data_IF_824913503060
#
_entry.id   IF_824913503060
#
_cell.length_a   1.000
_cell.length_b   1.000
_cell.length_c   1.000
_cell.angle_alpha   90.00
_cell.angle_beta   90.00
_cell.angle_gamma   90.00
#
_symmetry.space_group_name_H-M   'P 1'
#
loop_
_entity.id
_entity.type
_entity.pdbx_description
1 polymer ?
#
# COMPACT_ATOMS: atom_id res chain seq x y z
N UNK A 1 -14.06 9.76 -21.55
CA UNK A 1 -12.98 9.33 -20.99
C UNK A 1 -13.14 10.32 -19.75
N UNK A 2 -12.31 11.33 -19.97
CA UNK A 2 -11.72 12.17 -19.55
C UNK A 2 -12.86 13.22 -18.49
N UNK A 3 -14.02 13.30 -19.51
CA UNK A 3 -15.16 13.64 -18.95
C UNK A 3 -15.92 12.54 -17.48
N UNK A 4 -15.90 12.23 -18.27
CA UNK A 4 -16.79 11.40 -16.94
C UNK A 4 -15.73 10.81 -15.72
N UNK A 5 -14.60 11.13 -15.71
CA UNK A 5 -13.36 10.52 -14.60
C UNK A 5 -13.57 12.31 -13.99
N UNK A 6 -13.71 13.08 -14.77
CA UNK A 6 -14.04 14.69 -14.16
C UNK A 6 -15.34 15.15 -13.18
N UNK A 7 -16.48 14.61 -14.07
CA UNK A 7 -17.63 14.36 -13.71
C UNK A 7 -18.20 13.48 -12.11
N UNK A 8 -17.05 12.62 -12.42
CA UNK A 8 -17.21 11.24 -11.24
C UNK A 8 -16.55 11.27 -10.10
N UNK A 9 -15.73 11.75 -10.05
CA UNK A 9 -14.33 11.76 -9.46
C UNK A 9 -13.88 13.21 -9.02
N UNK A 10 -14.36 14.37 -9.35
CA UNK A 10 -14.23 15.51 -8.91
C UNK A 10 -15.53 15.65 -7.54
N UNK A 11 -16.45 15.16 -7.65
CA UNK A 11 -17.40 15.35 -6.57
C UNK A 11 -16.86 14.90 -5.60
N UNK A 12 -15.86 14.22 -5.56
CA UNK A 12 -15.77 13.77 -3.92
C UNK A 12 -14.58 14.79 -3.43
N UNK A 13 -13.95 15.90 -3.91
CA UNK A 13 -12.54 16.66 -4.00
C UNK A 13 -13.26 17.50 -2.87
N UNK A 14 -12.33 17.49 -1.93
CA UNK A 14 -12.60 18.63 -0.73
C UNK A 14 -13.31 17.87 0.52
N UNK A 15 -13.41 19.19 1.81
CA UNK A 15 -14.29 18.67 2.88
C UNK A 15 -15.88 18.74 2.66
N UNK A 16 -16.32 19.45 1.27
CA UNK A 16 -17.69 19.03 0.81
C UNK A 16 -17.69 18.17 -0.18
N UNK A 17 -16.98 18.00 -0.88
CA UNK A 17 -17.19 16.29 -1.38
C UNK A 17 -17.94 15.47 -0.91
N UNK A 18 -18.82 14.96 -2.13
CA UNK A 18 -19.98 13.67 -2.32
C UNK A 18 -19.56 12.34 -2.19
N UNK A 19 -20.37 11.67 -1.29
CA UNK A 19 -20.21 10.03 -1.34
C UNK A 19 -20.66 9.86 -3.00
N UNK A 20 -19.78 9.15 -3.05
CA UNK A 20 -20.16 8.05 -4.88
C UNK A 20 -20.24 6.47 -4.38
N UNK A 21 -21.68 5.94 -5.00
CA UNK A 21 -21.77 4.49 -4.90
C UNK A 21 -20.97 3.60 -6.06
N UNK A 22 -20.73 2.64 -5.45
CA UNK A 22 -19.77 1.95 -6.22
C UNK A 22 -20.45 0.58 -6.23
N UNK A 23 -21.31 0.34 -7.99
CA UNK A 23 -22.01 -1.15 -7.84
C UNK A 23 -20.56 -2.58 -7.29
N UNK A 24 -20.77 -3.33 -6.43
CA UNK A 24 -19.98 -4.33 -6.24
C UNK A 24 -20.76 -5.62 -7.13
N UNK A 25 -19.89 -6.66 -7.64
CA UNK A 25 -20.45 -7.81 -8.31
C UNK A 25 -21.50 -8.43 -7.30
N UNK A 26 -20.64 -8.36 -6.03
CA UNK A 26 -21.41 -9.12 -5.10
C UNK A 26 -21.91 -8.85 -3.49
N UNK A 27 -23.30 -8.19 -2.62
CA UNK A 27 -23.18 -7.55 -1.59
C UNK A 27 -23.67 -6.26 -2.05
N UNK A 28 -23.59 -5.49 -0.88
CA UNK A 28 -24.09 -4.14 -0.70
C UNK A 28 -23.23 -3.70 -1.99
N UNK A 29 -23.64 -1.92 -2.62
CA UNK A 29 -22.94 -1.34 -2.82
C UNK A 29 -21.87 -0.56 -2.00
N UNK A 30 -20.84 -0.29 -2.67
CA UNK A 30 -20.00 0.72 -1.99
C UNK A 30 -20.22 1.78 -2.10
N UNK A 31 -20.23 2.25 -0.52
CA UNK A 31 -20.49 4.01 -0.61
C UNK A 31 -19.30 4.94 0.05
N UNK A 32 -18.14 6.02 -1.19
CA UNK A 32 -16.97 6.00 -0.62
C UNK A 32 -17.11 6.98 -1.15
N UNK A 33 -15.88 8.49 -0.41
CA UNK A 33 -15.34 9.84 -0.93
C UNK A 33 -14.25 9.42 -1.61
N UNK A 34 -13.72 8.34 -1.87
CA UNK A 34 -12.18 8.10 -2.02
C UNK A 34 -12.27 8.01 -3.48
N UNK A 35 -11.64 9.27 -3.70
CA UNK A 35 -11.38 9.33 -5.57
C UNK A 35 -10.76 8.03 -6.30
N UNK A 36 -9.94 7.23 -5.39
CA UNK A 36 -9.16 6.49 -5.88
C UNK A 36 -10.13 4.88 -6.34
N UNK A 37 -10.54 4.85 -5.22
CA UNK A 37 -11.95 3.66 -5.54
C UNK A 37 -12.74 4.18 -6.57
N UNK A 38 -13.22 5.33 -6.46
CA UNK A 38 -13.91 5.93 -7.65
C UNK A 38 -13.45 5.50 -8.99
N UNK A 39 -11.90 5.86 -9.24
CA UNK A 39 -11.59 5.94 -10.65
C UNK A 39 -11.58 4.30 -10.63
N UNK A 40 -11.02 3.57 -9.95
CA UNK A 40 -11.28 2.40 -9.90
C UNK A 40 -12.10 1.49 -10.48
N UNK A 41 -13.51 2.22 -9.91
CA UNK A 41 -14.89 1.63 -10.18
C UNK A 41 -15.52 1.84 -11.89
N UNK A 42 -14.43 3.17 -12.44
CA UNK A 42 -15.13 3.50 -13.96
C UNK A 42 -14.90 2.38 -14.68
N UNK A 43 -15.35 1.36 -15.06
CA UNK A 43 -15.22 0.39 -16.19
C UNK A 43 -16.08 0.50 -17.66
N UNK A 44 -15.91 1.25 -18.51
CA UNK A 44 -16.51 1.32 -19.77
C UNK A 44 -16.57 0.22 -20.25
N UNK A 45 -17.72 0.04 -20.84
CA UNK A 45 -18.13 -1.41 -22.10
C UNK A 45 -17.10 -1.20 -22.79
N UNK A 46 -16.91 0.08 -23.93
CA UNK A 46 -16.24 0.29 -25.45
C UNK A 46 -14.70 -0.22 -24.94
N UNK A 47 -13.44 -1.48 -25.43
CA UNK A 47 -12.74 -1.05 -24.83
C UNK A 47 -11.66 -0.45 -25.34
N UNK A 48 -11.65 0.18 -26.48
CA UNK A 48 -10.43 1.56 -25.66
C UNK A 48 -10.69 2.47 -25.21
N UNK A 49 -11.84 2.62 -24.89
CA UNK A 49 -12.42 3.64 -23.52
C UNK A 49 -11.92 3.10 -22.10
N UNK A 50 -12.01 1.33 -22.14
CA UNK A 50 -11.56 0.78 -21.08
C UNK A 50 -10.27 1.32 -21.04
N UNK A 51 -9.36 1.02 -22.11
CA UNK A 51 -7.51 1.60 -22.22
C UNK A 51 -7.18 3.03 -21.65
N UNK A 52 -8.21 3.57 -22.21
CA UNK A 52 -7.85 5.27 -21.84
C UNK A 52 -8.16 5.58 -20.15
N UNK A 53 -9.42 4.56 -19.77
CA UNK A 53 -9.38 4.54 -18.08
C UNK A 53 -8.71 3.94 -17.71
N UNK A 54 -8.22 3.04 -18.07
CA UNK A 54 -6.52 2.06 -17.34
C UNK A 54 -5.45 3.55 -17.08
N UNK A 55 -4.85 3.83 -17.81
CA UNK A 55 -4.18 4.78 -18.40
C UNK A 55 -4.65 5.65 -16.94
N UNK A 56 -5.44 6.58 -17.01
CA UNK A 56 -6.06 7.80 -15.72
C UNK A 56 -5.62 6.55 -14.22
N UNK A 57 -6.14 5.50 -14.26
CA UNK A 57 -6.35 4.49 -12.82
C UNK A 57 -4.42 4.20 -12.57
N UNK A 58 -4.00 4.11 -14.01
CA UNK A 58 -2.30 3.89 -13.38
C UNK A 58 -1.75 5.10 -12.67
N UNK A 59 -2.02 6.22 -13.34
CA UNK A 59 -1.34 7.63 -13.01
C UNK A 59 -1.84 7.82 -11.95
N UNK A 60 -2.91 7.66 -11.39
CA UNK A 60 -3.70 8.01 -9.52
C UNK A 60 -2.71 7.00 -9.33
N UNK A 61 -2.67 5.71 -8.95
CA UNK A 61 -2.21 4.64 -8.52
C UNK A 61 -1.00 4.69 -8.05
N UNK A 62 -0.11 5.07 -9.50
CA UNK A 62 1.40 5.94 -8.87
C UNK A 62 1.36 7.00 -8.08
N UNK A 63 0.26 7.62 -8.13
CA UNK A 63 0.05 9.13 -6.84
C UNK A 63 0.10 8.23 -5.77
N UNK A 64 -0.67 7.97 -5.42
CA UNK A 64 -1.36 7.09 -4.13
C UNK A 64 0.01 6.64 -3.58
N UNK A 65 0.82 5.50 -4.62
CA UNK A 65 1.70 4.73 -3.82
C UNK A 65 3.18 5.32 -3.72
N UNK A 66 3.31 6.50 -4.51
CA UNK A 66 4.48 7.45 -3.94
C UNK A 66 4.41 8.59 -2.77
N UNK A 67 2.92 8.76 -2.74
CA UNK A 67 2.55 10.20 -1.43
C UNK A 67 1.17 9.99 -0.73
N UNK A 68 0.46 8.90 -1.09
CA UNK A 68 -0.58 8.23 -0.16
C UNK A 68 -1.77 8.98 -0.13
N UNK A 69 -1.75 10.26 -0.47
CA UNK A 69 -2.78 11.23 -0.93
C UNK A 69 -2.57 11.86 -2.40
N UNK A 70 -3.89 12.79 -2.47
CA UNK A 70 -3.54 13.34 -3.83
C UNK A 70 -4.76 12.89 -5.00
N UNK A 71 -4.69 11.81 -4.67
CA UNK A 71 -5.13 11.08 -5.79
C UNK A 71 -6.95 11.27 -6.70
N UNK A 72 -7.23 12.03 -6.30
CA UNK A 72 -8.25 13.44 -6.81
C UNK A 72 -7.77 14.36 -7.39
N UNK A 73 -6.96 14.84 -7.07
CA UNK A 73 -6.39 16.24 -7.64
C UNK A 73 -5.85 15.19 -8.61
N UNK A 74 -4.73 14.30 -8.82
CA UNK A 74 -4.24 14.20 -9.89
C UNK A 74 -5.08 13.13 -11.24
N UNK A 75 -6.45 13.17 -10.46
CA UNK A 75 -7.53 12.64 -11.45
C UNK A 75 -8.30 14.12 -12.26
N UNK A 76 -8.70 15.19 -11.46
CA UNK A 76 -9.12 16.36 -12.34
C UNK A 76 -7.97 16.80 -13.28
N UNK A 77 -6.75 16.73 -12.39
CA UNK A 77 -5.66 17.64 -13.40
C UNK A 77 -5.42 17.41 -14.88
N UNK A 78 -5.34 15.44 -14.77
CA UNK A 78 -4.92 14.76 -15.55
C UNK A 78 -6.44 14.86 -16.66
N UNK A 79 -7.26 14.94 -16.46
CA UNK A 79 -8.89 15.42 -16.85
C UNK A 79 -8.90 16.49 -17.50
N UNK A 80 -8.63 17.60 -17.22
CA UNK A 80 -8.48 18.52 -17.54
C UNK A 80 -7.68 19.30 -18.83
N UNK A 81 -6.16 18.58 -18.33
CA UNK A 81 -4.82 18.65 -19.38
C UNK A 81 -5.18 17.58 -20.53
N UNK A 82 -5.99 16.41 -20.27
CA UNK A 82 -6.66 15.95 -21.76
C UNK A 82 -7.76 16.52 -22.72
N UNK A 83 -8.71 17.24 -21.80
CA UNK A 83 -10.09 17.87 -22.27
C UNK A 83 -8.92 19.02 -22.99
N UNK A 84 -8.45 20.14 -22.63
CA UNK A 84 -7.61 20.98 -23.16
C UNK A 84 -6.83 21.10 -24.17
N UNK A 85 -6.27 19.89 -23.84
CA UNK A 85 -4.85 19.52 -25.57
C UNK A 85 -5.88 18.83 -26.16
N UNK A 86 -6.50 18.63 -25.93
CA UNK A 86 -8.24 17.77 -26.95
C UNK A 86 -8.27 18.81 -27.71
N UNK A 87 -8.64 19.83 -27.05
CA UNK A 87 -9.85 20.98 -27.84
C UNK A 87 -8.51 21.90 -29.09
N UNK A 88 -7.21 22.04 -28.58
CA UNK A 88 -5.87 22.47 -29.00
C UNK A 88 -5.78 21.89 -30.08
N UNK A 89 -5.65 19.69 -29.95
CA UNK A 89 -5.18 19.59 -31.64
C UNK A 89 -6.22 19.93 -32.44
N UNK A 90 -7.26 19.71 -32.04
CA UNK A 90 -8.92 19.99 -32.86
C UNK A 90 -8.67 21.22 -33.51
N UNK A 91 -8.12 22.15 -32.77
CA UNK A 91 -7.97 23.88 -33.67
C UNK A 91 -6.81 23.54 -34.57
N UNK A 92 -5.93 22.43 -35.08
CA UNK A 92 -4.96 22.04 -35.76
C UNK A 92 -3.64 22.09 -35.29
N UNK A 93 -3.30 22.23 -33.49
CA UNK A 93 -1.84 22.70 -33.21
C UNK A 93 -1.05 21.41 -32.91
N UNK A 94 0.11 21.47 -33.61
CA UNK A 94 1.06 20.20 -33.17
C UNK A 94 0.98 19.45 -31.65
N UNK A 95 0.49 18.00 -31.11
CA UNK A 95 1.10 17.61 -30.63
C UNK A 95 2.52 17.55 -29.88
N UNK A 96 3.36 17.69 -30.42
CA UNK A 96 4.49 17.42 -29.69
C UNK A 96 4.80 18.94 -29.14
N UNK A 97 4.58 20.06 -29.47
CA UNK A 97 4.49 20.96 -28.95
C UNK A 97 3.58 21.28 -27.81
N UNK A 98 2.73 20.52 -28.28
CA UNK A 98 1.74 20.74 -26.46
C UNK A 98 1.99 20.03 -26.00
N UNK A 99 2.65 18.98 -25.85
CA UNK A 99 3.71 18.10 -25.09
C UNK A 99 4.51 18.81 -24.04
N UNK A 100 5.24 19.33 -25.30
CA UNK A 100 6.71 20.28 -24.71
C UNK A 100 6.15 21.47 -23.75
N UNK A 101 5.32 21.98 -24.26
CA UNK A 101 5.15 23.03 -23.98
C UNK A 101 4.36 23.18 -22.00
N UNK A 102 3.25 22.10 -21.97
CA UNK A 102 2.83 21.20 -20.31
C UNK A 102 3.96 21.20 -19.82
N UNK A 103 4.90 20.40 -20.26
CA UNK A 103 6.48 19.80 -19.28
C UNK A 103 7.05 21.19 -19.01
N UNK A 104 7.07 21.75 -19.92
CA UNK A 104 8.05 23.45 -19.60
C UNK A 104 6.94 24.17 -18.46
N UNK A 105 5.28 24.13 -18.43
CA UNK A 105 4.89 24.63 -17.88
C UNK A 105 5.07 23.85 -16.21
N UNK A 106 4.57 22.22 -16.00
CA UNK A 106 5.16 21.73 -14.68
C UNK A 106 6.29 22.01 -14.39
N UNK A 107 7.16 22.28 -15.22
CA UNK A 107 8.54 22.52 -14.06
C UNK A 107 8.17 23.65 -13.58
N UNK A 108 8.06 25.08 -13.98
CA UNK A 108 7.58 26.50 -13.62
C UNK A 108 6.97 26.51 -12.33
N UNK A 109 6.11 25.42 -13.04
CA UNK A 109 4.85 25.48 -11.44
C UNK A 109 5.19 24.69 -10.51
N UNK A 110 6.17 23.47 -10.48
CA UNK A 110 6.86 22.55 -9.34
C UNK A 110 7.71 23.27 -8.84
N UNK A 111 8.59 23.97 -9.39
CA UNK A 111 10.01 25.69 -8.70
C UNK A 111 9.31 26.12 -7.91
N UNK A 112 7.69 26.95 -8.59
CA UNK A 112 7.02 27.86 -7.40
C UNK A 112 6.77 27.08 -6.41
N UNK A 113 5.84 25.88 -6.26
CA UNK A 113 5.41 25.54 -5.40
C UNK A 113 5.95 24.65 -4.10
N UNK A 114 7.44 24.60 -4.86
CA UNK A 114 8.51 23.92 -3.95
C UNK A 114 9.17 24.83 -3.45
N UNK A 115 9.32 26.37 -3.83
CA UNK A 115 9.87 27.49 -3.11
C UNK A 115 8.95 28.13 -1.59
N UNK A 116 7.29 27.53 -2.30
CA UNK A 116 6.17 28.04 -1.09
C UNK A 116 6.23 26.64 0.23
N UNK A 117 7.04 25.76 0.35
CA UNK A 117 6.88 24.38 0.79
C UNK A 117 7.62 24.96 2.13
N UNK A 118 6.51 24.72 3.20
CA UNK A 118 7.44 24.88 4.67
C UNK A 118 7.45 23.71 5.65
N UNK A 119 8.40 23.29 5.44
CA UNK A 119 9.02 22.08 6.35
C UNK A 119 8.15 22.00 7.67
N UNK A 120 7.72 20.86 8.34
CA UNK A 120 7.16 20.80 9.66
C UNK A 120 8.49 19.77 10.50
N UNK A 121 8.44 20.40 11.81
CA UNK A 121 9.12 19.84 12.52
C UNK A 121 8.08 18.66 13.69
N UNK A 122 8.75 17.55 13.97
CA UNK A 122 7.80 17.00 14.86
C UNK A 122 7.81 17.41 15.92
N UNK A 123 8.73 17.99 16.35
CA UNK A 123 8.48 19.22 17.69
C UNK A 123 7.04 19.75 17.55
N UNK A 124 6.40 20.30 16.65
CA UNK A 124 5.79 20.99 16.21
C UNK A 124 4.37 20.16 16.37
N UNK A 125 3.88 19.27 16.93
CA UNK A 125 2.94 18.41 17.03
C UNK A 125 1.50 18.55 16.29
N UNK A 126 1.03 19.95 16.67
CA UNK A 126 0.09 20.62 16.56
C UNK A 126 -0.31 20.67 15.13
N UNK A 127 0.92 21.45 14.07
CA UNK A 127 0.98 21.16 12.73
C UNK A 127 0.92 19.72 12.38
N UNK A 128 1.77 18.79 12.83
CA UNK A 128 1.51 17.60 12.29
C UNK A 128 -0.29 16.92 12.87
N UNK A 129 -0.65 17.36 13.67
CA UNK A 129 -2.37 16.93 13.77
C UNK A 129 -3.16 17.87 12.91
N UNK A 130 -2.82 18.84 12.11
CA UNK A 130 -3.38 19.83 10.93
C UNK A 130 -3.47 19.07 9.89
N UNK A 131 -2.31 18.62 9.33
CA UNK A 131 -2.15 17.80 8.50
C UNK A 131 -3.09 16.30 8.21
N UNK A 132 -2.79 15.76 9.53
CA UNK A 132 -3.91 14.65 9.96
C UNK A 132 -5.07 15.11 9.52
N UNK A 133 -5.63 16.00 10.23
CA UNK A 133 -6.82 15.69 10.53
C UNK A 133 -7.21 16.44 8.75
N UNK A 134 -6.67 17.47 8.01
CA UNK A 134 -7.40 17.52 6.76
C UNK A 134 -7.20 16.44 5.86
N UNK A 135 -6.58 15.66 5.88
CA UNK A 135 -6.44 14.27 5.13
C UNK A 135 -7.26 13.57 5.62
N UNK A 136 -7.61 13.46 6.76
CA UNK A 136 -8.95 12.66 7.48
C UNK A 136 -10.47 13.12 6.89
N UNK A 137 -10.22 14.23 5.93
CA UNK A 137 -11.14 14.77 6.08
C UNK A 137 -12.61 15.67 7.33
N UNK A 138 -11.02 16.44 7.69
CA UNK A 138 -11.39 17.12 9.34
C UNK A 138 -12.01 16.34 10.61
N UNK A 139 -11.38 15.11 10.50
CA UNK A 139 -11.84 14.77 12.00
C UNK A 139 -10.19 14.21 12.37
N UNK A 140 -11.19 15.62 13.45
CA UNK A 140 -10.23 15.78 14.79
C UNK A 140 -9.76 14.53 15.21
N UNK A 141 -10.56 13.59 15.88
CA UNK A 141 -10.66 12.15 16.57
C UNK A 141 -9.58 11.56 16.23
N UNK A 142 -9.65 11.22 15.03
CA UNK A 142 -8.55 10.23 13.68
C UNK A 142 -7.14 11.32 13.53
N UNK A 143 -6.90 12.87 13.29
CA UNK A 143 -5.63 13.57 13.04
C UNK A 143 -4.75 13.84 14.64
N UNK A 144 -5.94 13.43 15.56
CA UNK A 144 -5.04 13.72 16.91
C UNK A 144 -4.32 12.14 17.31
N UNK A 145 -5.09 11.70 17.17
CA UNK A 145 -4.84 10.04 17.35
C UNK A 145 -3.31 9.65 16.28
N UNK A 146 -3.78 9.96 14.91
CA UNK A 146 -2.04 10.44 14.28
C UNK A 146 -0.92 10.88 15.36
N UNK A 147 -1.59 12.39 15.41
CA UNK A 147 -0.41 12.76 15.88
C UNK A 147 0.53 12.28 16.86
N UNK A 148 -0.75 12.07 17.55
CA UNK A 148 -0.44 11.00 19.42
C UNK A 148 0.88 9.79 18.94
N UNK A 149 0.45 9.49 18.06
CA UNK A 149 1.53 7.91 17.67
C UNK A 149 2.75 8.35 16.86
N UNK A 150 2.56 9.62 15.97
CA UNK A 150 3.81 10.05 15.61
C UNK A 150 5.15 10.99 16.51
N UNK A 151 4.05 11.27 17.54
CA UNK A 151 5.09 11.53 18.66
C UNK A 151 5.31 10.54 19.70
N UNK A 152 4.71 9.19 19.73
CA UNK A 152 5.49 8.08 21.08
C UNK A 152 6.42 7.61 19.71
N UNK A 153 6.22 7.18 18.79
CA UNK A 153 7.20 6.33 18.11
C UNK A 153 7.98 7.57 17.24
N UNK A 154 8.43 8.89 17.30
CA UNK A 154 9.50 9.50 16.35
C UNK A 154 9.32 9.19 15.03
N UNK A 155 10.28 9.97 14.18
CA UNK A 155 10.48 10.25 13.00
C UNK A 155 10.79 8.96 12.37
N UNK A 156 11.50 7.81 12.83
CA UNK A 156 11.33 6.61 12.00
C UNK A 156 10.82 5.41 12.88
N UNK A 157 10.34 5.86 13.51
CA UNK A 157 9.61 4.45 13.86
C UNK A 157 8.13 4.34 12.72
N UNK A 158 7.52 3.02 12.94
CA UNK A 158 6.80 2.47 12.40
C UNK A 158 5.44 2.68 12.97
N UNK A 159 4.17 3.31 12.08
CA UNK A 159 2.98 3.58 12.55
C UNK A 159 2.14 1.98 11.43
N UNK A 160 1.41 0.91 12.49
CA UNK A 160 0.74 0.12 11.49
C UNK A 160 -1.01 0.30 12.35
N UNK A 161 -1.92 0.28 11.51
CA UNK A 161 -3.15 0.47 11.44
C UNK A 161 -3.98 -1.44 11.32
N UNK A 162 -4.82 -1.44 12.81
CA UNK A 162 -5.43 -2.74 13.24
C UNK A 162 -6.69 -2.16 13.58
N UNK A 163 -7.82 -3.11 12.95
CA UNK A 163 -8.65 -3.68 13.17
C UNK A 163 -9.33 -4.18 14.01
N UNK A 164 -9.93 -3.27 15.77
CA UNK A 164 -9.98 -4.00 16.79
C UNK A 164 -11.46 -4.83 16.87
N UNK A 165 -11.51 -5.58 17.10
CA UNK A 165 -12.89 -6.82 17.35
C UNK A 165 -13.51 -6.48 18.42
N UNK A 166 -14.13 -5.49 18.72
CA UNK A 166 -14.67 -4.93 19.24
C UNK A 166 -14.79 -3.61 19.98
N UNK A 167 -13.93 -3.15 19.98
CA UNK A 167 -13.70 -1.82 20.54
C UNK A 167 -14.41 -0.38 19.40
N UNK A 168 -14.94 0.51 19.11
CA UNK A 168 -15.63 1.54 18.65
C UNK A 168 -14.47 2.62 18.22
N UNK A 169 -13.40 2.85 19.46
CA UNK A 169 -12.42 3.42 19.61
C UNK A 169 -11.49 3.47 19.25
N UNK A 170 -10.33 4.54 18.50
CA UNK A 170 -9.46 4.11 18.06
C UNK A 170 -8.23 4.25 19.30
N UNK A 171 -7.68 3.47 19.18
CA UNK A 171 -6.34 3.04 20.72
C UNK A 171 -5.12 3.02 20.03
N UNK A 172 -4.22 3.78 20.25
CA UNK A 172 -2.67 4.12 20.05
C UNK A 172 -2.11 3.36 21.07
N UNK A 173 -1.43 2.41 20.98
CA UNK A 173 -0.46 1.57 21.46
C UNK A 173 1.07 1.84 20.58
N UNK A 174 1.87 2.00 22.41
CA UNK A 174 3.18 1.54 21.54
C UNK A 174 3.55 0.03 21.95
N UNK A 175 3.73 -0.52 20.89
CA UNK A 175 4.75 -2.09 20.51
C UNK A 175 5.67 -1.76 20.07
N UNK A 176 6.99 -2.97 20.99
CA UNK A 176 8.04 -3.24 19.95
C UNK A 176 8.05 -4.09 18.93
N UNK A 177 8.61 -3.65 17.47
CA UNK A 177 8.11 -4.31 16.26
C UNK A 177 9.13 -3.90 15.68
N UNK A 178 9.56 -4.74 14.37
CA UNK A 178 10.59 -4.22 13.38
C UNK A 178 9.99 -4.39 12.29
N UNK A 179 10.05 -3.32 11.13
CA UNK A 179 9.68 -3.78 9.91
C UNK A 179 11.16 -3.71 8.97
N UNK A 180 11.24 -4.56 7.89
CA UNK A 180 12.52 -4.49 6.71
C UNK A 180 11.64 -4.24 5.64
N UNK A 181 12.85 -4.03 4.34
CA UNK A 181 12.06 -3.65 3.10
C UNK A 181 12.48 -5.13 2.74
N UNK A 182 11.62 -6.22 2.67
CA UNK A 182 11.49 -7.17 2.05
C UNK A 182 9.87 -7.44 2.28
N UNK A 183 8.76 -7.88 0.68
CA UNK A 183 8.12 -7.78 0.43
C UNK A 183 7.55 -10.19 0.06
N UNK A 184 6.21 -10.46 0.01
CA UNK A 184 6.50 -11.38 0.22
C UNK A 184 6.76 -12.40 -1.05
N UNK A 185 7.06 -13.33 -1.49
CA UNK A 185 7.59 -13.74 -2.74
C UNK A 185 6.91 -14.40 -3.94
N UNK A 186 5.38 -14.46 -2.98
CA UNK A 186 4.39 -14.92 -4.24
C UNK A 186 2.97 -14.04 -3.89
N UNK A 187 2.55 -13.37 -5.04
CA UNK A 187 1.08 -12.60 -4.69
C UNK A 187 0.13 -13.56 -3.59
N UNK A 188 0.53 -15.09 -4.47
CA UNK A 188 -0.89 -15.90 -3.67
C UNK A 188 -1.00 -15.95 -2.22
N UNK A 189 0.27 -15.57 -1.69
CA UNK A 189 0.64 -15.11 0.02
C UNK A 189 -0.19 -14.05 0.04
N UNK A 190 -1.32 -13.15 -0.05
CA UNK A 190 -2.15 -12.30 0.19
C UNK A 190 -3.02 -13.09 0.53
N UNK A 191 -3.44 -12.32 1.71
CA UNK A 191 -4.87 -12.58 2.90
C UNK A 191 -6.01 -11.76 2.25
N UNK A 192 -5.27 -10.47 2.56
CA UNK A 192 -6.52 -9.57 2.14
C UNK A 192 -6.38 -9.03 0.42
N UNK A 193 -7.34 -9.40 0.27
CA UNK A 193 -7.01 -8.69 -1.54
C UNK A 193 -7.91 -7.49 -2.10
N UNK A 194 -8.20 -6.98 -0.97
CA UNK A 194 -8.27 -5.42 -1.32
C UNK A 194 -6.87 -4.44 -0.91
N UNK A 195 -6.35 -5.03 0.37
CA UNK A 195 -5.38 -3.93 0.58
C UNK A 195 -4.00 -4.62 -0.03
N UNK A 196 -4.61 -5.62 -0.62
CA UNK A 196 -3.04 -6.66 -1.23
C UNK A 196 -2.11 -6.61 -0.29
N UNK A 197 -2.46 -7.09 0.80
CA UNK A 197 -1.33 -7.29 2.15
C UNK A 197 -1.55 -8.99 2.44
N UNK A 198 -0.57 -9.07 3.39
CA UNK A 198 -0.53 -10.43 4.51
C UNK A 198 -0.63 -10.25 5.90
N UNK A 199 -1.88 -10.65 6.35
CA UNK A 199 -2.03 -10.65 7.66
C UNK A 199 -2.18 -11.96 8.83
N UNK A 200 -1.19 -12.31 9.29
CA UNK A 200 -1.01 -13.28 10.04
C UNK A 200 -1.05 -13.71 11.91
N UNK A 201 -2.11 -13.71 12.18
CA UNK A 201 -2.33 -13.47 13.50
C UNK A 201 -1.55 -15.22 14.48
N UNK A 202 -0.99 -13.96 15.26
CA UNK A 202 0.23 -15.07 16.27
C UNK A 202 0.59 -16.41 15.40
N UNK A 203 1.71 -15.66 14.34
CA UNK A 203 2.34 -16.53 13.58
C UNK A 203 3.56 -17.25 14.58
N UNK A 204 4.12 -18.58 13.95
CA UNK A 204 5.06 -19.00 14.11
C UNK A 204 6.04 -18.76 13.00
N UNK A 205 7.24 -18.51 13.32
CA UNK A 205 8.45 -17.83 12.86
C UNK A 205 9.63 -18.82 12.66
N UNK A 206 9.67 -18.80 11.30
CA UNK A 206 11.22 -19.72 10.35
C UNK A 206 11.79 -18.85 10.50
N UNK A 207 13.16 -18.67 10.87
CA UNK A 207 14.18 -18.16 10.46
C UNK A 207 15.76 -18.66 10.04
N UNK A 208 15.73 -18.61 9.14
CA UNK A 208 17.03 -19.40 7.93
C UNK A 208 17.62 -18.92 8.02
N UNK A 209 19.31 -18.59 7.40
CA UNK A 209 20.09 -18.16 6.42
C UNK A 209 20.46 -19.39 5.18
N UNK A 210 19.60 -20.20 5.43
CA UNK A 210 19.46 -21.16 4.57
C UNK A 210 18.70 -20.80 2.86
N UNK A 211 19.35 -20.81 1.83
CA UNK A 211 18.42 -20.94 0.61
C UNK A 211 17.67 -22.61 0.48
N UNK A 212 15.99 -22.26 0.62
CA UNK A 212 15.35 -22.94 0.43
C UNK A 212 14.58 -23.11 -1.05
N UNK A 213 15.09 -24.65 -1.84
CA UNK A 213 14.91 -25.00 -2.70
C UNK A 213 13.88 -26.36 -2.72
N UNK A 214 14.30 -27.27 -2.11
CA UNK A 214 13.28 -28.49 -1.66
C UNK A 214 12.68 -28.22 -0.37
N UNK A 215 11.24 -29.05 -0.25
CA UNK A 215 10.54 -29.06 0.87
C UNK A 215 10.79 -29.76 1.79
N UNK A 216 11.54 -31.04 1.35
CA UNK A 216 12.27 -32.06 2.58
C UNK A 216 12.76 -31.42 4.07
N UNK A 217 13.70 -30.56 3.98
CA UNK A 217 14.21 -30.05 5.05
C UNK A 217 12.97 -29.32 5.91
N UNK A 218 11.89 -28.40 5.40
CA UNK A 218 10.62 -27.94 5.95
C UNK A 218 9.58 -28.85 6.59
N UNK A 219 9.83 -29.96 5.78
CA UNK A 219 8.22 -31.25 6.21
C UNK A 219 8.08 -31.77 7.57
N UNK A 220 9.34 -31.63 8.45
CA UNK A 220 8.86 -31.78 10.01
C UNK A 220 7.95 -30.41 10.71
N UNK A 221 8.74 -29.26 10.35
CA UNK A 221 7.98 -28.11 10.65
C UNK A 221 6.55 -28.02 10.22
N UNK A 222 6.32 -27.83 8.90
CA UNK A 222 4.98 -28.56 8.55
C UNK A 222 3.96 -28.49 9.00
N UNK A 223 4.23 -29.95 9.29
CA UNK A 223 3.49 -31.03 10.14
C UNK A 223 2.92 -30.48 11.43
N UNK A 224 4.42 -29.86 12.19
CA UNK A 224 3.81 -30.07 13.05
C UNK A 224 3.27 -28.18 13.25
N UNK A 225 3.44 -27.38 12.18
CA UNK A 225 2.54 -26.13 12.27
C UNK A 225 0.92 -26.38 11.48
N UNK A 226 1.17 -27.59 11.04
CA UNK A 226 -0.73 -27.56 10.52
C UNK A 226 -1.35 -28.53 11.82
N UNK A 227 -0.80 -29.24 12.44
CA UNK A 227 -1.18 -29.38 13.53
C UNK A 227 -1.49 -28.56 14.71
N UNK A 228 -0.88 -27.61 14.72
CA UNK A 228 -1.07 -26.55 16.24
C UNK A 228 -2.17 -25.83 15.23
N UNK A 229 -2.50 -25.75 13.92
CA UNK A 229 -3.39 -25.02 13.54
C UNK A 229 -3.14 -23.25 13.09
N UNK A 230 -2.11 -22.68 14.15
CA UNK A 230 -1.48 -21.62 13.76
C UNK A 230 -0.80 -21.34 12.39
N UNK A 231 -0.11 -19.89 12.06
CA UNK A 231 -0.02 -19.52 10.70
C UNK A 231 1.79 -19.91 11.05
N UNK A 232 2.40 -19.83 9.83
CA UNK A 232 3.74 -19.75 9.59
C UNK A 232 4.12 -18.83 8.64
N UNK A 233 5.30 -17.33 9.25
CA UNK A 233 6.44 -16.95 8.85
C UNK A 233 7.47 -17.45 8.19
N UNK A 234 7.96 -17.63 6.93
CA UNK A 234 9.54 -18.00 6.99
C UNK A 234 10.13 -17.21 6.49
N UNK A 235 11.04 -16.70 6.56
CA UNK A 235 12.52 -15.49 6.42
C UNK A 235 13.43 -16.78 6.05
N UNK A 236 13.84 -16.64 5.32
CA UNK A 236 14.98 -17.13 4.83
C UNK A 236 15.78 -16.30 3.61
N UNK A 237 16.90 -16.76 3.33
CA UNK A 237 17.80 -16.32 2.57
C UNK A 237 17.29 -15.92 0.74
N UNK A 238 16.97 -17.60 0.52
CA UNK A 238 15.86 -17.11 -0.62
C UNK A 238 14.67 -18.88 -0.53
N UNK A 239 13.68 -18.64 -1.02
CA UNK A 239 13.07 -19.48 -1.41
C UNK A 239 12.06 -19.93 -2.45
N UNK A 240 13.12 -20.63 -3.38
CA UNK A 240 12.99 -20.63 -4.95
C UNK A 240 12.18 -22.21 -5.03
N UNK A 241 12.13 -22.42 -6.47
CA UNK A 241 11.78 -24.22 -7.55
C UNK A 241 10.45 -24.65 -6.25
N UNK A 242 10.49 -25.78 -6.14
CA UNK A 242 9.94 -26.78 -5.50
C UNK A 242 9.32 -26.15 -4.55
N UNK A 243 10.05 -25.43 -3.40
CA UNK A 243 10.05 -25.13 -2.04
C UNK A 243 8.71 -23.93 -2.60
N UNK A 244 8.66 -22.79 -2.73
CA UNK A 244 7.94 -22.20 -3.28
C UNK A 244 6.69 -22.09 -3.78
N UNK A 245 6.88 -23.06 -5.10
CA UNK A 245 5.57 -23.81 -5.38
C UNK A 245 5.02 -24.84 -4.48
N UNK A 246 5.24 -25.51 -4.09
CA UNK A 246 4.39 -26.29 -3.00
C UNK A 246 3.75 -25.49 -1.58
N UNK A 247 4.33 -24.55 -1.08
CA UNK A 247 4.25 -23.70 0.54
C UNK A 247 2.67 -22.73 -0.26
N UNK A 248 3.13 -22.68 -1.87
CA UNK A 248 1.78 -21.73 -2.83
C UNK A 248 0.56 -22.74 -2.68
N UNK A 249 1.17 -24.11 -3.75
CA UNK A 249 -0.77 -24.80 -3.57
C UNK A 249 -0.96 -25.11 -2.24
N UNK A 250 -0.01 -25.54 -1.35
CA UNK A 250 -0.90 -26.12 0.28
C UNK A 250 -1.57 -25.13 0.94
N UNK A 251 -1.33 -23.91 0.51
CA UNK A 251 -1.23 -22.34 0.95
C UNK A 251 -3.17 -22.11 -0.01
N UNK A 252 -2.86 -22.10 -0.78
CA UNK A 252 -4.12 -22.26 -2.08
C UNK A 252 -5.33 -23.60 -1.58
N UNK A 253 -4.85 -24.65 -1.21
CA UNK A 253 -5.94 -26.00 -1.04
C UNK A 253 -6.47 -25.58 0.92
N UNK A 254 -5.70 -24.93 1.23
CA UNK A 254 -6.16 -24.41 2.53
C UNK A 254 -5.79 -24.83 3.92
N UNK A 255 -4.88 -25.94 3.22
CA UNK A 255 -4.30 -26.72 4.58
C UNK A 255 -3.17 -25.99 5.09
N UNK A 256 -2.70 -25.30 4.98
CA UNK A 256 -1.53 -24.49 5.49
C UNK A 256 -1.59 -23.05 5.53
N UNK A 257 -1.74 -22.17 6.16
CA UNK A 257 -1.74 -20.63 6.74
C UNK A 257 -0.49 -20.06 6.56
N UNK A 258 0.59 -20.00 5.46
CA UNK A 258 1.98 -19.92 5.35
C UNK A 258 2.32 -18.48 4.57
N UNK A 259 3.22 -17.93 4.90
CA UNK A 259 4.22 -17.00 3.92
C UNK A 259 4.91 -16.48 3.93
N UNK A 260 5.79 -16.11 3.29
CA UNK A 260 7.32 -16.98 3.02
C UNK A 260 8.20 -15.04 2.24
N UNK A 261 9.02 -15.08 2.98
CA UNK A 261 9.84 -13.69 2.54
C UNK A 261 11.09 -13.66 2.90
N UNK A 262 12.05 -13.26 1.73
CA UNK A 262 13.44 -13.02 1.81
C UNK A 262 14.02 -12.27 3.19
N UNK A 263 15.35 -12.91 3.28
CA UNK A 263 15.77 -12.40 4.60
C UNK A 263 15.99 -10.61 4.44
N UNK A 264 16.40 -9.93 5.23
CA UNK A 264 16.54 -8.06 4.85
C UNK A 264 18.24 -8.71 5.36
N UNK A 265 18.53 -7.45 4.30
CA UNK A 265 20.38 -7.07 4.03
C UNK A 265 21.38 -8.65 3.23
N UNK A 266 22.27 -8.32 3.17
CA UNK A 266 23.07 -9.60 2.06
C UNK A 266 24.73 -9.57 3.19
N UNK A 267 25.28 -10.75 2.84
CA UNK A 267 26.19 -10.85 3.45
C UNK A 267 26.01 -11.17 5.13
N UNK A 268 27.06 -10.42 5.58
CA UNK A 268 27.54 -10.86 7.01
C UNK A 268 26.55 -10.04 7.46
N UNK A 269 25.98 -9.06 7.04
CA UNK A 269 24.91 -7.49 7.34
C UNK A 269 23.52 -8.42 7.83
N UNK A 270 23.23 -9.35 6.69
CA UNK A 270 22.00 -10.22 6.82
C UNK A 270 21.95 -11.14 7.78
N UNK A 271 23.00 -11.91 8.55
CA UNK A 271 23.01 -12.29 9.72
C UNK A 271 22.71 -11.69 10.65
N UNK A 272 23.54 -10.57 10.84
CA UNK A 272 23.23 -9.72 12.32
C UNK A 272 22.00 -9.36 12.24
N UNK A 273 20.84 -8.79 11.10
CA UNK A 273 19.90 -8.96 10.86
C UNK A 273 18.77 -9.54 11.23
N UNK A 274 19.58 -10.78 10.66
CA UNK A 274 18.58 -12.40 11.22
C UNK A 274 18.24 -12.79 12.71
N UNK A 275 19.71 -12.39 13.35
CA UNK A 275 19.65 -12.18 15.00
C UNK A 275 19.16 -11.45 15.65
N UNK A 276 19.04 -10.06 15.30
CA UNK A 276 18.08 -9.15 15.85
C UNK A 276 16.55 -9.16 15.67
N UNK A 277 16.01 -10.02 14.47
CA UNK A 277 14.96 -10.53 14.29
C UNK A 277 14.52 -12.06 15.33
N UNK A 278 15.53 -12.55 15.55
CA UNK A 278 15.22 -13.57 16.09
C UNK A 278 15.38 -13.49 17.69
N UNK A 279 16.00 -12.26 17.80
CA UNK A 279 16.36 -12.03 19.58
C UNK A 279 14.78 -11.20 19.94
N UNK A 280 14.64 -10.07 18.70
CA UNK A 280 13.21 -9.28 18.76
C UNK A 280 11.92 -10.35 19.33
N UNK A 281 11.77 -11.53 18.63
CA UNK A 281 10.77 -11.72 18.18
C UNK A 281 11.03 -13.37 19.34
N UNK A 282 12.43 -13.73 20.17
CA UNK A 282 12.45 -14.61 20.87
C UNK A 282 12.21 -15.87 20.03
N UNK A 283 12.45 -15.86 19.16
CA UNK A 283 12.72 -17.28 18.04
C UNK A 283 13.63 -17.60 18.00
N UNK A 284 14.10 -18.94 17.80
CA UNK A 284 14.95 -19.69 17.73
C UNK A 284 15.72 -19.49 15.86
N UNK A 285 16.88 -18.44 16.20
CA UNK A 285 17.69 -18.19 15.03
C UNK A 285 18.76 -19.46 14.46
N UNK A 286 18.41 -20.49 13.47
CA UNK A 286 18.92 -21.93 12.97
C UNK A 286 20.03 -21.37 11.94
N UNK A 287 20.89 -21.64 12.77
CA UNK A 287 22.52 -20.94 12.18
C UNK A 287 22.79 -22.64 11.43
N UNK A 288 23.53 -22.79 10.26
CA UNK A 288 23.76 -23.98 10.13
C UNK A 288 24.02 -25.18 11.56
N UNK A 289 23.80 -26.01 11.38
CA UNK A 289 23.82 -27.43 11.36
C UNK A 289 22.51 -28.24 10.58
#
# INVERSE_FOLDING_TARGET
VAAVVDSTVAVTAGPRGKTVGINKPYGAPEITKDGYKVMKGIKPEKPLNAAITSVFAQSCSQCNDKVGDGTTTCSILTSGMVMEASKSIAAGNDRVSIKNGMQKAKDVVLKEVTSMSRTISLEKIDEVAQVAIISANGDRSIGSNIADAVKKVGKEGVITVEESKGSKELEVELTTGMQFDRGYLSPYFITDNEKMIVELDDPYLLITEKKLNIIQPLLSILEAVVKSGKPLLIIAEDIEGEALSTLVINKLRGGLKVAAVKAPGFGDRRKEMLEDIAALTNAKYVIKD
#
